data_IF_777887656803
#
_entry.id   IF_777887656803
#
_cell.length_a   1.000
_cell.length_b   1.000
_cell.length_c   1.000
_cell.angle_alpha   90.00
_cell.angle_beta   90.00
_cell.angle_gamma   90.00
#
_symmetry.space_group_name_H-M   'P 1'
#
loop_
_entity.id
_entity.type
_entity.pdbx_description
1 polymer ?
#
# COMPACT_ATOMS: atom_id res chain seq x y z
N UNK A 1 -20.50 41.60 -14.10
CA UNK A 1 -20.72 41.57 -13.13
C UNK A 1 -20.99 39.93 -12.76
N UNK A 2 -20.34 39.00 -12.33
CA UNK A 2 -20.78 37.44 -12.82
C UNK A 2 -21.19 36.87 -11.24
N UNK A 3 -22.47 36.92 -11.12
CA UNK A 3 -22.65 35.82 -9.93
C UNK A 3 -22.95 34.60 -9.83
N UNK A 4 -22.39 34.13 -8.72
CA UNK A 4 -21.74 32.54 -8.49
C UNK A 4 -22.96 31.97 -8.13
N UNK A 5 -24.02 31.10 -7.83
CA UNK A 5 -24.63 30.95 -7.66
C UNK A 5 -24.66 29.29 -7.04
N UNK A 6 -24.34 28.81 -5.65
CA UNK A 6 -24.15 28.02 -5.00
C UNK A 6 -24.96 26.82 -4.22
N UNK A 7 -25.00 26.09 -4.93
CA UNK A 7 -26.00 25.11 -4.47
C UNK A 7 -25.61 24.18 -3.19
N UNK A 8 -27.13 24.03 -2.18
CA UNK A 8 -26.61 23.78 -1.03
C UNK A 8 -26.71 21.93 -1.56
N UNK A 9 -25.18 21.22 -1.47
CA UNK A 9 -25.19 19.54 -1.79
C UNK A 9 -25.66 19.32 -0.35
N UNK A 10 -26.87 18.40 -0.11
CA UNK A 10 -26.95 17.73 1.03
C UNK A 10 -25.88 16.98 1.14
N UNK A 11 -25.29 16.87 2.10
CA UNK A 11 -24.44 15.75 2.65
C UNK A 11 -25.27 14.34 2.70
N UNK A 12 -25.31 13.21 2.12
CA UNK A 12 -26.09 12.04 2.57
C UNK A 12 -24.43 11.44 3.71
N UNK A 13 -25.37 11.15 4.87
CA UNK A 13 -24.36 10.72 5.47
C UNK A 13 -24.11 9.34 4.90
N UNK A 14 -22.58 8.87 4.85
CA UNK A 14 -21.75 7.83 4.37
C UNK A 14 -22.69 6.82 5.03
N UNK A 15 -23.25 5.74 3.81
CA UNK A 15 -23.48 4.44 4.56
C UNK A 15 -22.27 4.09 4.95
N UNK A 16 -21.72 3.54 5.70
CA UNK A 16 -20.32 3.11 6.50
C UNK A 16 -21.04 0.98 5.66
N UNK A 17 -21.38 0.58 4.50
CA UNK A 17 -21.44 -0.57 4.40
C UNK A 17 -20.80 -0.67 2.98
N UNK A 18 -19.26 -1.36 2.89
CA UNK A 18 -18.85 -1.35 1.43
C UNK A 18 -18.25 -0.31 0.47
N UNK A 19 -17.58 0.16 1.95
CA UNK A 19 -16.59 1.14 1.08
C UNK A 19 -15.48 1.02 1.13
N UNK A 20 -14.59 0.97 -0.06
CA UNK A 20 -13.30 1.06 -0.21
C UNK A 20 -12.43 1.80 1.29
N UNK A 21 -11.92 0.99 1.92
CA UNK A 21 -11.02 1.79 3.05
C UNK A 21 -9.44 2.01 2.83
N UNK A 22 -9.83 3.31 2.38
CA UNK A 22 -8.35 4.22 1.91
C UNK A 22 -7.45 4.24 2.68
N UNK A 23 -7.86 4.57 4.50
CA UNK A 23 -7.06 4.41 5.40
C UNK A 23 -6.48 3.53 5.88
N UNK A 24 -7.28 2.39 5.51
CA UNK A 24 -6.62 1.16 6.26
C UNK A 24 -5.08 1.11 5.04
N UNK A 25 -5.25 1.36 3.69
CA UNK A 25 -4.27 0.82 3.06
C UNK A 25 -3.34 2.13 2.79
N UNK A 26 -3.67 3.24 3.05
CA UNK A 26 -2.83 4.57 3.90
C UNK A 26 -2.36 4.11 4.91
N UNK A 27 -2.42 3.61 5.80
CA UNK A 27 -1.93 3.32 7.20
C UNK A 27 -0.64 2.24 6.98
N UNK A 28 -1.11 1.33 6.33
CA UNK A 28 -0.10 0.39 5.95
C UNK A 28 0.89 0.51 5.13
N UNK A 29 0.97 1.21 3.79
CA UNK A 29 1.86 1.77 3.42
C UNK A 29 2.69 2.69 3.95
N UNK A 30 2.41 3.91 4.76
CA UNK A 30 2.98 4.68 5.55
C UNK A 30 4.01 4.06 6.95
N UNK A 31 3.40 3.10 7.16
CA UNK A 31 3.80 2.07 8.05
C UNK A 31 4.98 1.75 7.40
N UNK A 32 4.98 0.80 6.72
CA UNK A 32 6.13 0.30 5.79
C UNK A 32 7.03 1.13 5.09
N UNK A 33 6.31 2.04 4.54
CA UNK A 33 7.52 3.12 4.26
C UNK A 33 8.35 3.86 5.22
N UNK A 34 7.88 4.33 6.19
CA UNK A 34 8.68 4.71 7.44
C UNK A 34 9.03 4.60 8.41
N UNK A 35 8.58 3.30 8.66
CA UNK A 35 9.42 2.17 9.89
C UNK A 35 9.99 1.09 9.44
N UNK A 36 8.98 0.22 8.54
CA UNK A 36 9.22 -1.26 8.73
C UNK A 36 10.23 -1.23 7.96
N UNK A 37 10.64 -0.48 6.45
CA UNK A 37 11.39 -0.70 5.50
C UNK A 37 12.60 0.53 5.15
N UNK A 38 12.55 0.96 6.57
CA UNK A 38 14.10 1.74 6.68
C UNK A 38 14.86 1.78 8.68
N UNK A 39 15.76 2.10 7.66
CA UNK A 39 16.92 2.05 9.37
C UNK A 39 17.06 3.34 9.77
N UNK A 40 16.50 4.93 9.52
CA UNK A 40 16.42 5.68 9.99
C UNK A 40 14.32 6.63 9.23
N UNK A 41 13.79 6.70 10.41
CA UNK A 41 12.09 7.66 9.84
C UNK A 41 12.50 8.54 8.86
N UNK A 42 11.34 8.43 7.89
CA UNK A 42 11.70 9.36 6.72
C UNK A 42 12.68 9.59 5.97
N UNK A 43 13.58 8.38 5.58
CA UNK A 43 14.28 8.19 4.46
C UNK A 43 13.70 7.85 3.42
N UNK A 44 13.90 7.98 2.26
CA UNK A 44 13.53 7.16 1.24
C UNK A 44 13.97 6.06 0.74
N UNK A 45 15.46 5.68 1.28
CA UNK A 45 15.83 4.78 1.10
C UNK A 45 15.86 3.67 1.71
N UNK A 46 15.34 2.61 1.39
CA UNK A 46 15.35 1.03 1.62
C UNK A 46 15.78 0.47 2.72
N UNK A 47 16.27 -0.07 4.03
CA UNK A 47 16.47 -1.45 4.04
C UNK A 47 16.35 -2.72 3.78
N UNK A 48 17.02 -2.77 2.61
CA UNK A 48 16.49 -4.27 1.87
C UNK A 48 16.69 -5.81 2.57
N UNK A 49 17.44 -5.72 3.75
CA UNK A 49 17.24 -6.81 4.59
C UNK A 49 15.77 -6.76 5.34
N UNK A 50 15.67 -5.98 5.99
CA UNK A 50 14.27 -5.36 6.29
C UNK A 50 13.23 -6.02 5.98
N UNK A 51 12.98 -5.36 4.50
CA UNK A 51 11.82 -5.88 3.31
C UNK A 51 12.71 -6.89 2.99
N UNK A 52 13.64 -7.74 2.80
CA UNK A 52 13.53 -9.05 2.29
C UNK A 52 12.65 -9.85 3.77
N UNK A 53 12.94 -9.77 4.77
CA UNK A 53 12.65 -10.06 6.35
C UNK A 53 10.95 -10.65 5.91
N UNK A 54 10.69 -9.33 5.71
CA UNK A 54 9.09 -9.27 5.99
C UNK A 54 8.18 -10.00 4.51
N UNK A 55 9.28 -10.33 3.46
CA UNK A 55 8.30 -10.77 2.40
C UNK A 55 8.63 -12.60 2.33
N UNK A 56 9.89 -12.69 3.24
CA UNK A 56 10.22 -13.94 3.31
C UNK A 56 9.14 -15.14 4.40
N UNK A 57 9.13 -14.02 5.09
CA UNK A 57 7.72 -14.73 6.62
C UNK A 57 6.64 -14.47 6.33
N UNK A 58 5.54 -14.77 5.13
CA UNK A 58 4.30 -14.06 4.88
C UNK A 58 2.88 -14.11 5.87
N UNK A 59 3.27 -15.92 6.63
CA UNK A 59 2.08 -16.35 7.51
C UNK A 59 1.53 -14.74 8.51
N UNK A 60 2.59 -13.98 8.91
CA UNK A 60 2.23 -13.04 10.06
C UNK A 60 2.22 -11.64 9.36
N UNK A 61 2.06 -11.39 8.03
CA UNK A 61 2.05 -10.17 7.35
C UNK A 61 1.02 -9.47 7.98
N UNK A 62 -0.25 -9.40 7.93
CA UNK A 62 -2.01 -9.10 8.46
C UNK A 62 -1.46 -8.80 9.91
N UNK A 63 -1.28 -9.49 10.84
CA UNK A 63 -0.82 -9.21 12.09
C UNK A 63 0.50 -7.91 12.30
N UNK A 64 1.23 -8.21 11.43
CA UNK A 64 2.60 -7.38 11.45
C UNK A 64 1.57 -5.90 10.95
N UNK A 65 1.02 -5.63 10.05
CA UNK A 65 0.29 -4.15 9.57
C UNK A 65 -0.96 -3.96 9.99
N UNK A 66 -1.46 -5.20 11.63
CA UNK A 66 -2.40 -4.54 12.36
C UNK A 66 -3.79 -4.93 11.31
N UNK A 67 -3.91 -5.33 10.16
CA UNK A 67 -5.02 -6.10 10.10
C UNK A 67 -5.79 -7.34 10.31
N UNK A 68 -6.56 -7.54 10.54
CA UNK A 68 -7.43 -8.73 10.69
C UNK A 68 -7.39 -9.85 9.34
N UNK A 69 -6.95 -10.73 9.34
CA UNK A 69 -6.71 -12.01 8.95
C UNK A 69 -7.44 -12.37 7.57
N UNK A 70 -8.81 -12.04 7.76
CA UNK A 70 -9.68 -12.09 6.69
C UNK A 70 -9.80 -11.06 5.70
N UNK A 71 -8.77 -10.01 6.06
CA UNK A 71 -9.22 -8.81 5.19
C UNK A 71 -8.04 -8.87 4.14
N UNK A 72 -8.50 -8.46 2.67
CA UNK A 72 -7.80 -8.96 1.29
C UNK A 72 -6.70 -8.41 1.57
N UNK A 73 -5.20 -8.42 1.35
CA UNK A 73 -4.40 -7.36 1.00
C UNK A 73 -3.79 -7.78 0.26
N UNK A 74 -2.98 -7.26 -0.38
CA UNK A 74 -1.79 -7.02 -1.68
C UNK A 74 -1.29 -6.01 -1.55
N UNK A 75 0.21 -6.72 -1.02
CA UNK A 75 1.51 -5.43 -0.93
C UNK A 75 2.27 -5.94 -2.03
N UNK A 76 3.35 -4.39 -2.90
CA UNK A 76 4.09 -4.76 -3.81
C UNK A 76 5.11 -3.98 -4.17
N UNK A 77 6.61 -4.84 -4.51
CA UNK A 77 7.22 -3.33 -4.66
C UNK A 77 8.01 -3.30 -6.32
N UNK A 78 7.50 -2.61 -7.43
CA UNK A 78 7.62 -2.81 -8.11
C UNK A 78 8.50 -1.71 -8.87
N UNK A 79 9.64 -1.74 -10.07
CA UNK A 79 9.81 -0.20 -10.64
C UNK A 79 8.98 0.51 -11.31
N UNK A 80 9.55 1.57 -10.70
CA UNK A 80 8.72 2.92 -11.39
C UNK A 80 8.81 3.28 -12.87
N UNK A 81 10.11 2.50 -13.85
CA UNK A 81 10.30 2.72 -14.85
C UNK A 81 9.81 1.07 -15.47
N UNK A 82 10.87 -0.12 -14.84
CA UNK A 82 9.41 -1.48 -15.69
C UNK A 82 8.38 -2.04 -15.50
N UNK A 83 7.98 -1.67 -14.42
CA UNK A 83 6.90 -2.26 -13.59
C UNK A 83 7.25 -3.71 -13.06
N UNK A 84 8.42 -3.91 -13.63
CA UNK A 84 8.44 -5.19 -12.58
C UNK A 84 8.86 -5.49 -10.97
N UNK A 85 8.37 -6.45 -10.43
CA UNK A 85 8.80 -6.86 -8.83
C UNK A 85 10.19 -6.80 -8.83
N UNK A 86 10.80 -5.82 -7.60
CA UNK A 86 11.48 -6.14 -6.84
C UNK A 86 12.11 -7.09 -6.53
N UNK A 87 12.82 -7.86 -6.80
CA UNK A 87 13.32 -9.19 -5.86
C UNK A 87 14.66 -8.75 -5.28
N UNK A 88 14.87 -9.30 -4.12
CA UNK A 88 16.75 -9.65 -3.35
C UNK A 88 16.62 -11.15 -2.64
N UNK A 89 17.61 -11.78 -3.04
CA UNK A 89 18.03 -12.95 -2.63
C UNK A 89 17.55 -13.88 -2.55
N UNK A 90 16.89 -13.79 -4.06
CA UNK A 90 15.75 -14.96 -4.23
C UNK A 90 14.28 -14.68 -3.31
N UNK A 91 13.96 -13.86 -3.05
CA UNK A 91 12.50 -13.10 -2.20
C UNK A 91 12.09 -12.01 -2.97
N UNK A 92 10.75 -12.32 -4.11
CA UNK A 92 10.09 -11.27 -4.51
C UNK A 92 9.72 -10.51 -3.58
N UNK A 93 9.53 -9.16 -3.68
CA UNK A 93 8.60 -8.46 -2.68
C UNK A 93 7.04 -7.97 -2.95
N UNK A 94 6.56 -9.22 -3.33
CA UNK A 94 5.01 -9.52 -3.82
C UNK A 94 4.37 -9.81 -2.55
N UNK A 95 3.19 -9.63 -1.84
CA UNK A 95 2.48 -9.92 -0.83
C UNK A 95 0.86 -10.56 -1.23
N UNK A 96 0.34 -11.42 -0.36
CA UNK A 96 -1.28 -11.69 -1.01
C UNK A 96 -1.67 -12.12 -2.85
N UNK A 97 -2.75 -12.21 -2.60
CA UNK A 97 -3.35 -12.32 -4.10
C UNK A 97 -3.61 -11.37 -4.78
N UNK A 98 -3.20 -11.57 -5.90
CA UNK A 98 -3.77 -9.90 -6.84
C UNK A 98 -4.81 -10.18 -6.84
N UNK A 99 -5.11 -8.78 -7.01
CA UNK A 99 -6.61 -8.16 -7.23
C UNK A 99 -7.40 -8.78 -8.21
N UNK A 100 -8.73 -9.38 -7.19
CA UNK A 100 -9.60 -10.11 -7.75
C UNK A 100 -10.11 -9.46 -9.14
N UNK A 101 -10.82 -9.55 -10.57
CA UNK A 101 -11.07 -9.03 -11.66
C UNK A 101 -12.70 -8.18 -10.99
N UNK A 102 -13.19 -9.18 -10.20
CA UNK A 102 -14.72 -8.66 -9.82
C UNK A 102 -14.46 -8.14 -7.91
N UNK A 103 -13.28 -7.82 -7.58
CA UNK A 103 -13.20 -7.29 -6.07
C UNK A 103 -14.38 -6.36 -5.71
N UNK A 104 -14.72 -5.69 -6.42
CA UNK A 104 -15.89 -4.21 -6.19
C UNK A 104 -14.86 -3.73 -6.20
N UNK A 105 -14.79 -2.61 -4.97
CA UNK A 105 -14.16 -1.57 -4.69
C UNK A 105 -12.47 -1.90 -4.00
N UNK A 106 -11.62 -1.25 -4.51
CA UNK A 106 -10.39 -1.85 -4.14
C UNK A 106 -9.69 -0.19 -3.66
N UNK A 107 -9.10 -0.29 -2.40
CA UNK A 107 -8.30 1.02 -2.10
C UNK A 107 -6.88 0.92 -2.64
N UNK A 108 -6.22 1.63 -3.07
CA UNK A 108 -4.96 1.22 -3.33
C UNK A 108 -4.00 3.15 -2.80
N UNK A 109 -3.29 2.56 -2.16
CA UNK A 109 -1.75 3.42 -1.84
C UNK A 109 -0.80 3.49 -2.23
N UNK A 110 -0.13 4.23 -2.76
CA UNK A 110 0.95 4.45 -3.38
C UNK A 110 2.32 5.50 -2.47
N UNK A 111 3.83 4.94 -2.06
CA UNK A 111 4.71 5.59 -1.64
C UNK A 111 5.83 5.42 -2.57
N UNK A 112 6.72 6.44 -2.86
CA UNK A 112 7.82 5.90 -3.40
C UNK A 112 8.95 5.85 -2.76
N UNK A 113 10.16 4.49 -3.06
CA UNK A 113 10.86 3.53 -2.24
C UNK A 113 12.07 3.96 -3.21
N UNK A 114 13.39 3.94 -2.83
CA UNK A 114 15.02 4.10 -3.62
C UNK A 114 15.38 2.98 -2.84
N UNK A 115 16.32 2.16 -3.95
CA UNK A 115 17.25 1.53 -4.02
C UNK A 115 18.27 1.34 -4.70
N UNK A 116 19.35 1.41 -4.00
CA UNK A 116 20.57 1.70 -5.17
C UNK A 116 20.69 3.12 -5.90
N UNK A 117 19.67 4.17 -5.56
CA UNK A 117 19.35 5.53 -6.55
C UNK A 117 18.16 5.10 -7.75
N UNK A 118 17.95 3.88 -7.62
CA UNK A 118 16.44 3.38 -8.11
C UNK A 118 14.95 3.91 -7.73
N UNK A 119 14.13 4.31 -8.27
CA UNK A 119 13.35 4.19 -7.61
C UNK A 119 11.83 3.18 -7.68
N UNK A 120 10.96 2.89 -6.72
CA UNK A 120 10.31 1.71 -6.75
C UNK A 120 8.88 2.68 -5.86
N UNK A 121 7.30 1.93 -6.63
CA UNK A 121 6.42 1.80 -6.22
C UNK A 121 6.06 0.82 -5.23
N UNK A 122 6.33 1.19 -3.98
CA UNK A 122 5.27 0.46 -2.79
C UNK A 122 3.72 0.98 -3.06
N UNK A 123 2.83 -0.32 -3.63
CA UNK A 123 1.91 -0.37 -3.73
C UNK A 123 1.10 -1.42 -2.81
N UNK A 124 0.02 -0.56 -1.74
CA UNK A 124 -0.94 -1.56 -0.98
C UNK A 124 -2.35 -1.23 -1.21
N UNK A 125 -2.50 -2.64 -1.59
CA UNK A 125 -4.05 -2.86 -2.09
C UNK A 125 -5.16 -3.56 -0.96
N UNK A 126 -6.09 -3.17 -0.57
CA UNK A 126 -7.06 -3.66 0.35
C UNK A 126 -8.53 -3.52 -0.03
N UNK A 127 -9.13 -4.82 -0.40
CA UNK A 127 -10.51 -4.58 -0.38
C UNK A 127 -11.63 -5.61 0.10
#
# INVERSE_FOLDING_TARGET
MLVFASAPQLIAPFSESDAADPLRADRVATDLAESTFVDTPSSTQINTTAATAFFDEPDDVHTTVGLDTRTPLNISVVSTESGEPLSSNGVEYTFGEPVPERAGQVSVTQRVLQVDDESYWLSVRVW
#
